data_IF_689528004531
#
_entry.id   IF_689528004531
#
_cell.length_a   1.000
_cell.length_b   1.000
_cell.length_c   1.000
_cell.angle_alpha   90.00
_cell.angle_beta   90.00
_cell.angle_gamma   90.00
#
_symmetry.space_group_name_H-M   'P 1'
#
loop_
_entity.id
_entity.type
_entity.pdbx_description
1 polymer ?
#
# COMPACT_ATOMS: atom_id res chain seq x y z
N UNK A 1 13.86 26.27 3.75
CA UNK A 1 13.08 26.54 5.19
C UNK A 1 11.69 25.99 5.82
N UNK A 2 11.14 25.20 6.29
CA UNK A 2 9.65 25.10 6.75
C UNK A 2 9.27 26.10 7.45
N UNK A 3 8.51 26.90 6.81
CA UNK A 3 7.44 28.63 7.62
C UNK A 3 5.88 27.88 8.21
N UNK A 4 5.72 28.12 9.02
CA UNK A 4 4.67 27.20 9.12
C UNK A 4 3.37 29.17 9.90
N UNK A 5 2.47 28.77 9.19
CA UNK A 5 1.47 30.15 9.13
C UNK A 5 0.38 30.06 10.09
N UNK A 6 0.60 29.79 11.99
CA UNK A 6 0.18 29.70 12.69
C UNK A 6 -1.00 30.26 12.40
N UNK A 7 -2.56 30.24 12.09
CA UNK A 7 -3.84 30.68 12.22
C UNK A 7 -3.92 30.30 13.76
N UNK A 8 -3.35 31.31 14.62
CA UNK A 8 -3.40 31.03 15.70
C UNK A 8 -5.11 31.21 16.44
N UNK A 9 -5.47 30.61 16.48
CA UNK A 9 -6.99 30.47 17.23
C UNK A 9 -6.44 29.63 18.50
N UNK A 10 -5.66 30.59 19.43
CA UNK A 10 -4.58 29.85 20.50
C UNK A 10 -5.46 29.66 22.31
N UNK A 11 -6.79 29.16 21.68
CA UNK A 11 -7.21 28.66 22.89
C UNK A 11 -8.25 27.98 22.46
N UNK A 12 -8.38 26.66 22.79
CA UNK A 12 -9.49 25.54 21.81
C UNK A 12 -10.91 25.86 22.42
N UNK A 13 -11.91 26.84 22.19
CA UNK A 13 -13.05 26.85 22.48
C UNK A 13 -13.87 25.91 23.21
N UNK A 14 -14.16 26.57 24.57
CA UNK A 14 -14.59 25.25 25.35
C UNK A 14 -16.13 24.80 24.76
N UNK A 15 -16.57 23.49 24.98
CA UNK A 15 -16.88 22.67 24.03
C UNK A 15 -16.61 22.33 22.61
N UNK A 16 -15.30 22.66 22.46
CA UNK A 16 -14.63 22.15 21.26
C UNK A 16 -13.50 21.11 21.28
N UNK A 17 -13.71 20.09 22.40
CA UNK A 17 -12.82 19.27 22.92
C UNK A 17 -12.99 18.16 21.24
N UNK A 18 -11.46 18.02 20.94
CA UNK A 18 -11.32 16.79 19.98
C UNK A 18 -11.40 17.66 18.88
N UNK A 19 -11.57 18.39 18.49
CA UNK A 19 -10.78 19.01 17.21
C UNK A 19 -9.73 19.06 16.85
N UNK A 20 -9.47 18.50 15.65
CA UNK A 20 -7.73 19.03 15.14
C UNK A 20 -7.79 20.25 14.55
N UNK A 21 -6.09 20.30 15.45
CA UNK A 21 -5.69 22.19 14.79
C UNK A 21 -5.93 21.61 12.88
N UNK A 22 -5.74 23.18 12.09
CA UNK A 22 -5.14 23.21 11.26
C UNK A 22 -4.30 23.69 10.94
N UNK A 23 -2.97 23.78 10.54
CA UNK A 23 -2.58 24.67 10.04
C UNK A 23 -1.95 24.99 8.48
N UNK A 24 -1.17 25.94 7.85
CA UNK A 24 -0.85 25.60 6.58
C UNK A 24 0.68 25.73 6.85
N UNK A 25 1.07 25.87 6.18
CA UNK A 25 2.31 25.45 5.83
C UNK A 25 3.43 25.71 4.32
N UNK A 26 4.48 26.65 4.43
CA UNK A 26 5.03 26.58 2.82
C UNK A 26 6.17 26.24 3.25
N UNK A 27 7.07 26.05 2.50
CA UNK A 27 8.30 25.82 1.81
C UNK A 27 9.02 26.34 1.15
N UNK A 28 10.39 27.22 1.75
CA UNK A 28 11.09 28.25 1.02
C UNK A 28 12.11 27.73 0.80
N UNK A 29 12.71 27.92 -0.61
CA UNK A 29 14.07 27.25 -1.61
C UNK A 29 15.17 28.00 -0.36
N UNK A 30 14.96 29.05 0.15
CA UNK A 30 16.02 29.70 1.07
C UNK A 30 16.38 29.71 2.38
N UNK A 31 17.25 30.51 3.06
CA UNK A 31 17.05 30.23 4.37
C UNK A 31 16.62 32.08 5.30
N UNK A 32 16.75 32.97 3.85
CA UNK A 32 16.59 34.33 4.33
C UNK A 32 15.14 34.47 4.58
N UNK A 33 14.94 35.78 5.70
CA UNK A 33 14.23 35.79 6.11
C UNK A 33 12.85 36.89 5.59
N UNK A 34 13.41 37.62 4.69
CA UNK A 34 12.74 37.97 3.67
C UNK A 34 11.80 37.50 2.57
N UNK A 35 12.35 36.19 2.29
CA UNK A 35 12.05 35.12 0.90
C UNK A 35 10.77 34.51 1.87
N UNK A 36 11.06 34.33 3.51
CA UNK A 36 9.94 33.47 4.16
C UNK A 36 8.79 34.31 4.42
N UNK A 37 8.99 35.86 4.73
CA UNK A 37 7.97 36.99 4.40
C UNK A 37 7.10 37.19 3.27
N UNK A 38 8.01 37.38 2.55
CA UNK A 38 7.25 36.92 0.89
C UNK A 38 6.67 35.75 0.69
N UNK A 39 7.10 34.62 1.28
CA UNK A 39 6.07 33.34 0.90
C UNK A 39 4.82 33.56 1.80
N UNK A 40 4.66 33.78 3.03
CA UNK A 40 3.46 33.58 3.94
C UNK A 40 2.52 35.12 3.24
N UNK A 41 3.11 35.87 2.77
CA UNK A 41 2.34 37.15 2.45
C UNK A 41 1.47 36.56 1.01
N UNK A 42 2.26 35.77 -0.01
CA UNK A 42 1.88 35.56 -0.96
C UNK A 42 0.66 34.08 -0.83
N UNK A 43 0.62 33.37 0.50
CA UNK A 43 -0.88 32.69 1.00
C UNK A 43 -1.88 33.30 0.95
N UNK A 44 -1.52 34.59 1.84
CA UNK A 44 -2.93 35.24 1.43
C UNK A 44 -3.40 36.61 0.69
N UNK A 45 -2.33 36.63 -0.17
CA UNK A 45 -2.08 38.13 -0.67
C UNK A 45 -2.76 37.60 -2.03
N UNK A 46 -2.19 36.51 -2.76
CA UNK A 46 -2.25 36.03 -3.99
C UNK A 46 -2.33 34.37 -3.60
N UNK A 47 -3.41 33.85 -3.56
CA UNK A 47 -3.64 32.78 -3.85
C UNK A 47 -3.61 31.58 -4.96
N UNK A 48 -4.00 32.55 -5.81
CA UNK A 48 -3.45 31.90 -7.20
C UNK A 48 -2.07 31.44 -7.38
N UNK A 49 -1.31 32.51 -7.72
CA UNK A 49 -0.13 32.30 -7.01
C UNK A 49 0.51 30.99 -6.59
N UNK A 50 -0.06 31.44 -4.98
CA UNK A 50 0.32 30.24 -3.80
C UNK A 50 0.28 28.77 -4.35
N UNK A 51 -1.11 28.51 -5.03
CA UNK A 51 -1.32 27.24 -5.85
C UNK A 51 -0.73 26.93 -6.48
N UNK A 52 -0.32 27.50 -7.58
CA UNK A 52 0.90 27.00 -8.49
C UNK A 52 2.11 26.96 -8.14
N UNK A 53 3.01 27.32 -7.34
CA UNK A 53 4.10 27.30 -6.32
C UNK A 53 4.01 25.89 -6.14
N UNK A 54 2.54 25.57 -5.13
CA UNK A 54 2.56 24.38 -4.46
C UNK A 54 2.65 22.87 -5.86
N UNK A 55 1.77 23.50 -6.87
CA UNK A 55 1.49 22.68 -7.48
C UNK A 55 3.04 22.18 -8.28
N UNK A 56 3.73 23.20 -8.31
CA UNK A 56 5.42 22.83 -9.57
C UNK A 56 5.99 22.38 -8.27
N UNK A 57 5.60 21.89 -7.41
CA UNK A 57 6.92 20.89 -6.55
C UNK A 57 7.45 19.60 -6.99
N UNK A 58 8.59 19.50 -7.70
CA UNK A 58 8.45 18.47 -8.02
C UNK A 58 9.29 17.18 -7.37
N UNK A 59 9.10 15.74 -7.18
CA UNK A 59 10.07 14.92 -7.05
C UNK A 59 10.42 13.76 -7.98
N UNK A 60 11.79 14.16 -8.38
CA UNK A 60 12.35 13.03 -9.55
C UNK A 60 11.84 13.84 -11.37
N UNK A 61 11.65 15.04 -11.03
CA UNK A 61 11.13 15.55 -12.72
C UNK A 61 9.34 15.72 -12.89
N UNK A 62 8.91 14.88 -11.88
CA UNK A 62 7.39 14.94 -11.72
C UNK A 62 6.98 15.92 -10.96
N UNK A 63 5.40 16.28 -10.84
CA UNK A 63 4.69 16.84 -9.83
C UNK A 63 4.90 16.08 -8.26
N UNK A 64 5.42 16.68 -7.33
CA UNK A 64 4.60 15.67 -5.85
C UNK A 64 3.62 14.70 -5.65
N UNK A 65 2.52 15.74 -6.20
CA UNK A 65 1.20 15.40 -5.87
C UNK A 65 0.80 14.11 -6.66
N UNK A 66 2.06 13.50 -7.81
CA UNK A 66 1.67 12.87 -8.63
C UNK A 66 2.49 11.62 -8.50
N UNK A 67 4.29 11.90 -7.56
CA UNK A 67 4.65 10.79 -6.93
C UNK A 67 3.96 10.18 -6.16
N UNK A 68 3.92 8.89 -6.54
CA UNK A 68 3.50 7.95 -5.78
C UNK A 68 4.67 7.14 -5.27
N UNK A 69 5.24 7.18 -3.98
CA UNK A 69 6.36 6.13 -3.52
C UNK A 69 5.76 5.27 -2.90
N UNK A 70 6.14 3.65 -3.35
CA UNK A 70 5.53 2.40 -2.72
C UNK A 70 6.34 1.76 -0.75
N UNK A 71 6.39 2.67 -0.24
CA UNK A 71 7.02 2.72 1.15
C UNK A 71 6.88 0.95 0.99
N UNK A 72 7.92 -0.13 1.84
CA UNK A 72 8.00 -1.25 2.33
C UNK A 72 7.29 -1.32 3.96
N UNK A 73 7.34 -0.07 4.04
CA UNK A 73 6.91 0.16 5.64
C UNK A 73 6.09 1.07 5.57
N UNK A 74 4.66 1.19 5.83
CA UNK A 74 3.70 2.20 5.93
C UNK A 74 3.45 2.41 7.28
N UNK A 75 3.39 3.68 7.56
CA UNK A 75 2.50 4.47 8.47
C UNK A 75 1.53 4.02 8.69
N UNK A 76 1.08 3.52 9.69
CA UNK A 76 -0.54 3.37 10.06
C UNK A 76 -1.25 4.36 10.56
N UNK A 77 -2.06 5.41 9.22
CA UNK A 77 -3.11 6.19 9.89
C UNK A 77 -3.64 5.18 11.00
N UNK A 78 -4.28 5.33 11.93
CA UNK A 78 -4.44 4.85 13.42
C UNK A 78 -5.98 5.12 13.15
N UNK A 79 -6.76 4.08 12.60
CA UNK A 79 -7.55 4.53 12.14
C UNK A 79 -8.32 3.54 13.20
N UNK A 80 -8.16 2.67 14.20
CA UNK A 80 -8.02 2.17 15.22
C UNK A 80 -7.79 2.88 16.56
N UNK A 81 -8.67 2.67 18.35
CA UNK A 81 -8.48 3.16 19.13
C UNK A 81 -6.88 2.33 19.77
N UNK A 82 -6.06 2.92 20.48
CA UNK A 82 -5.04 2.33 21.05
C UNK A 82 -5.47 0.91 22.12
N UNK A 83 -4.91 -0.05 22.07
CA UNK A 83 -5.15 -1.05 22.86
C UNK A 83 -5.24 -0.97 24.30
N UNK A 84 -6.31 -0.45 25.36
CA UNK A 84 -6.36 -0.28 26.83
C UNK A 84 -5.09 -0.73 27.71
N UNK A 85 -4.89 -0.43 28.66
CA UNK A 85 -3.94 -1.25 29.43
C UNK A 85 -4.64 -1.73 30.46
N UNK A 86 -6.40 -1.75 30.66
CA UNK A 86 -6.85 -2.36 31.49
C UNK A 86 -8.53 -2.14 31.01
N UNK A 87 -9.41 -2.97 31.73
CA UNK A 87 -11.14 -2.82 31.17
C UNK A 87 -11.18 -3.94 30.50
N UNK A 88 -12.70 -3.91 29.96
CA UNK A 88 -13.58 -4.76 29.26
C UNK A 88 -12.98 -4.98 27.75
N UNK A 89 -12.41 -5.82 26.94
CA UNK A 89 -12.36 -5.65 25.77
C UNK A 89 -13.24 -6.37 25.26
N UNK A 90 -14.14 -6.22 23.77
CA UNK A 90 -15.18 -7.27 23.66
C UNK A 90 -14.69 -7.68 22.43
N UNK A 91 -14.89 -8.86 21.93
CA UNK A 91 -14.99 -9.87 20.71
C UNK A 91 -15.29 -9.03 19.48
N UNK A 92 -14.40 -8.83 18.81
CA UNK A 92 -14.56 -8.42 17.01
C UNK A 92 -13.50 -7.34 17.30
N UNK A 93 -13.45 -6.34 18.43
CA UNK A 93 -12.70 -5.02 18.22
C UNK A 93 -11.68 -5.38 18.19
N UNK A 94 -11.39 -4.09 17.64
CA UNK A 94 -9.69 -3.84 17.06
C UNK A 94 -9.12 -2.94 17.40
N UNK A 95 -8.12 -2.62 17.66
CA UNK A 95 -7.11 -1.98 18.87
C UNK A 95 -5.68 -1.53 17.84
N UNK A 96 -5.15 -0.36 18.02
CA UNK A 96 -4.17 -0.11 17.92
C UNK A 96 -2.94 -0.87 18.80
N UNK A 97 -1.60 -1.61 18.07
CA UNK A 97 -0.89 -2.16 18.70
C UNK A 97 0.11 -2.20 18.57
N UNK A 98 1.36 -2.10 18.36
CA UNK A 98 2.94 -1.79 18.12
C UNK A 98 2.57 -1.02 17.09
N UNK A 99 3.29 -1.29 16.09
CA UNK A 99 3.10 -0.99 14.33
C UNK A 99 2.33 -1.39 13.52
N UNK A 100 0.79 -2.24 14.28
CA UNK A 100 0.34 -2.87 13.43
C UNK A 100 -1.55 -2.53 14.58
N UNK A 101 -2.41 -3.62 14.16
CA UNK A 101 -3.39 -3.85 14.85
C UNK A 101 -3.85 -5.12 15.70
N UNK A 102 -4.67 -5.25 16.63
CA UNK A 102 -5.21 -6.93 16.86
C UNK A 102 -6.49 -6.61 17.14
N UNK A 103 -7.38 -7.37 16.68
CA UNK A 103 -8.49 -7.86 16.69
C UNK A 103 -8.96 -8.55 18.43
N UNK A 104 -9.77 -8.78 18.95
CA UNK A 104 -9.81 -8.99 20.31
C UNK A 104 -10.57 -10.48 19.46
N UNK A 105 -10.47 -11.51 19.52
CA UNK A 105 -10.98 -13.02 19.98
C UNK A 105 -11.91 -13.61 20.91
N UNK A 106 -12.26 -13.05 22.06
CA UNK A 106 -12.66 -13.78 23.23
C UNK A 106 -12.98 -12.09 24.00
N UNK A 107 -14.42 -11.57 24.59
CA UNK A 107 -14.67 -11.16 25.19
C UNK A 107 -13.78 -11.31 26.76
N UNK A 108 -12.85 -10.41 27.43
CA UNK A 108 -12.09 -10.47 28.45
C UNK A 108 -12.22 -9.56 28.98
N UNK A 109 -11.20 -9.15 30.14
CA UNK A 109 -10.93 -8.29 31.07
C UNK A 109 -9.21 -8.01 30.21
N UNK A 110 -8.43 -6.99 30.41
CA UNK A 110 -7.48 -6.21 29.68
C UNK A 110 -6.46 -7.19 30.56
N UNK A 111 -6.06 -7.82 30.33
CA UNK A 111 -4.68 -9.02 31.31
C UNK A 111 -3.44 -8.15 31.07
N UNK A 112 -2.34 -8.95 31.79
CA UNK A 112 -0.92 -7.92 32.14
C UNK A 112 -0.36 -8.73 30.64
N UNK A 113 -0.38 -9.80 29.88
CA UNK A 113 0.14 -10.30 28.75
C UNK A 113 0.12 -9.44 28.04
N UNK A 114 0.81 -9.66 26.80
CA UNK A 114 1.04 -8.97 25.49
C UNK A 114 0.00 -10.09 24.64
N UNK A 115 -0.39 -9.21 23.56
CA UNK A 115 -0.98 -9.89 22.38
C UNK A 115 -0.63 -11.29 21.95
N UNK A 116 0.76 -10.93 21.77
CA UNK A 116 1.86 -12.27 21.34
C UNK A 116 1.86 -13.05 22.27
N UNK A 117 1.62 -13.32 23.30
CA UNK A 117 1.77 -14.32 24.84
C UNK A 117 -0.27 -14.92 24.85
N UNK A 118 -0.92 -14.03 23.98
CA UNK A 118 -2.45 -14.55 24.17
C UNK A 118 -2.66 -14.37 23.15
N UNK A 119 -2.59 -15.78 22.30
CA UNK A 119 -3.17 -15.77 20.75
C UNK A 119 -4.12 -16.39 21.03
N UNK A 120 -4.63 -16.63 22.00
CA UNK A 120 -6.60 -16.87 22.61
C UNK A 120 -6.96 -16.11 22.38
N UNK A 121 -6.88 -15.08 22.96
CA UNK A 121 -7.21 -13.82 23.27
C UNK A 121 -7.31 -12.66 22.59
N UNK A 122 -6.50 -12.64 21.59
CA UNK A 122 -6.10 -11.57 20.06
C UNK A 122 -5.59 -12.25 18.97
N UNK A 123 -5.99 -11.87 17.97
CA UNK A 123 -5.43 -12.25 16.45
C UNK A 123 -4.69 -11.04 16.13
N UNK A 124 -3.20 -10.73 14.96
CA UNK A 124 -3.33 -9.84 14.67
C UNK A 124 -3.79 -9.42 13.34
N UNK A 125 -4.11 -8.04 12.97
CA UNK A 125 -4.77 -7.93 12.25
C UNK A 125 -4.47 -6.83 11.07
N UNK A 126 -4.21 -7.16 9.69
CA UNK A 126 -4.52 -6.44 8.63
C UNK A 126 -5.24 -6.08 7.68
N UNK A 127 -5.41 -5.29 6.80
CA UNK A 127 -6.58 -5.13 6.13
C UNK A 127 -6.21 -5.92 4.89
N UNK A 128 -6.72 -6.98 3.96
CA UNK A 128 -6.39 -7.54 2.63
C UNK A 128 -6.54 -6.63 1.37
N UNK A 129 -6.26 -5.46 1.54
CA UNK A 129 -5.81 -3.94 0.89
C UNK A 129 -4.90 -4.67 -0.32
N UNK A 130 -3.95 -5.27 0.06
CA UNK A 130 -2.75 -5.95 -0.66
C UNK A 130 -3.08 -7.10 -1.35
N UNK A 131 -2.72 -7.51 -2.21
CA UNK A 131 -2.57 -8.69 -2.73
C UNK A 131 -1.19 -9.61 -2.38
N UNK A 132 0.40 -8.82 -1.69
CA UNK A 132 1.46 -9.30 -1.12
C UNK A 132 1.82 -9.36 -0.21
N UNK A 133 0.97 -9.14 0.86
CA UNK A 133 1.17 -9.55 2.54
C UNK A 133 2.19 -10.93 2.48
N UNK A 134 2.77 -10.99 3.57
CA UNK A 134 3.72 -12.09 3.81
C UNK A 134 2.78 -12.78 4.72
N UNK A 135 2.75 -13.84 5.10
CA UNK A 135 1.99 -14.74 6.04
C UNK A 135 3.14 -14.59 7.12
N UNK A 136 1.99 -14.44 8.15
CA UNK A 136 2.76 -14.16 9.54
C UNK A 136 1.91 -15.06 10.45
N UNK A 137 2.29 -15.35 11.58
CA UNK A 137 1.89 -16.31 12.77
C UNK A 137 0.76 -15.03 13.48
N UNK A 138 -0.46 -15.77 14.00
CA UNK A 138 -1.38 -15.54 14.77
C UNK A 138 -2.12 -14.30 14.15
N UNK A 139 -2.21 -14.21 12.62
CA UNK A 139 -2.96 -13.28 12.02
C UNK A 139 -4.08 -13.93 11.36
N UNK A 140 -5.44 -13.20 11.98
CA UNK A 140 -6.83 -13.30 11.79
C UNK A 140 -6.71 -13.95 10.07
N UNK A 141 -7.07 -14.62 9.23
CA UNK A 141 -7.25 -14.90 7.65
C UNK A 141 -9.00 -15.31 7.09
N UNK A 142 -9.11 -14.65 6.26
CA UNK A 142 -10.16 -15.09 5.80
C UNK A 142 -10.41 -16.02 4.65
N UNK A 143 -11.40 -16.84 4.02
CA UNK A 143 -11.44 -17.21 2.52
C UNK A 143 -11.13 -16.39 1.47
N UNK A 144 -10.41 -16.52 1.03
CA UNK A 144 -10.22 -16.23 -0.50
C UNK A 144 -8.74 -15.02 -0.16
N UNK A 145 -8.20 -15.03 0.91
CA UNK A 145 -7.32 -13.87 0.99
C UNK A 145 -6.01 -14.55 0.57
N UNK A 146 -5.30 -13.98 0.43
CA UNK A 146 -3.59 -13.79 -0.42
C UNK A 146 -2.39 -13.37 0.17
N UNK A 147 -1.87 -15.02 0.62
CA UNK A 147 -0.36 -14.67 1.57
C UNK A 147 0.53 -15.00 0.95
N UNK A 148 1.87 -14.30 0.66
CA UNK A 148 3.23 -14.77 0.23
C UNK A 148 3.89 -15.18 1.56
N UNK A 149 4.45 -16.52 1.32
CA UNK A 149 5.21 -17.56 2.06
C UNK A 149 6.57 -18.21 0.87
N UNK A 150 7.25 -18.35 1.24
CA UNK A 150 8.91 -19.30 0.62
C UNK A 150 9.02 -18.16 -0.59
N UNK A 151 8.74 -17.20 -0.83
CA UNK A 151 8.81 -16.66 -2.41
C UNK A 151 7.30 -16.62 -2.93
N UNK A 152 6.40 -17.50 -2.83
CA UNK A 152 4.95 -18.38 -3.74
C UNK A 152 3.88 -17.19 -2.99
N UNK A 153 2.59 -17.53 -3.63
CA UNK A 153 1.39 -16.86 -3.15
C UNK A 153 0.84 -17.60 -3.13
N UNK A 154 -0.04 -17.82 -1.90
CA UNK A 154 -1.14 -19.09 -1.27
C UNK A 154 -2.39 -17.84 -0.93
N UNK A 155 -3.72 -18.47 -1.38
CA UNK A 155 -4.66 -18.42 -1.34
C UNK A 155 -5.46 -19.34 0.06
N UNK A 156 -5.67 -18.58 0.86
CA UNK A 156 -6.24 -18.77 2.15
C UNK A 156 -7.83 -19.68 1.48
N UNK A 157 -8.42 -21.09 1.96
CA UNK A 157 -9.66 -21.93 1.76
C UNK A 157 -9.84 -21.23 2.60
N UNK A 158 -10.10 -21.76 3.82
CA UNK A 158 -10.81 -21.97 5.16
C UNK A 158 -10.48 -20.57 5.82
N UNK A 159 -11.52 -19.43 6.40
CA UNK A 159 -11.16 -18.91 7.49
C UNK A 159 -10.75 -19.59 8.81
N UNK A 160 -9.45 -18.83 9.51
CA UNK A 160 -8.70 -19.13 10.55
C UNK A 160 -8.10 -18.26 11.16
N UNK A 161 -6.79 -18.67 12.21
CA UNK A 161 -6.12 -18.15 12.52
C UNK A 161 -4.71 -18.59 12.39
N UNK A 162 -3.84 -18.18 12.01
CA UNK A 162 -2.15 -18.94 11.04
C UNK A 162 -1.56 -19.24 12.52
N UNK A 163 -0.96 -20.18 12.36
CA UNK A 163 -0.42 -20.91 14.01
C UNK A 163 1.15 -21.55 12.89
N UNK A 164 2.05 -21.59 13.97
CA UNK A 164 3.41 -21.61 13.34
C UNK A 164 3.21 -23.06 12.68
N UNK A 165 2.42 -23.76 13.30
CA UNK A 165 2.46 -25.87 12.63
C UNK A 165 1.63 -25.64 11.50
N UNK A 166 1.14 -24.21 11.15
CA UNK A 166 -0.35 -24.28 10.14
C UNK A 166 0.73 -23.41 8.85
N UNK A 167 1.53 -23.56 8.41
CA UNK A 167 1.86 -22.78 7.72
C UNK A 167 1.20 -23.10 6.20
N UNK A 168 1.60 -22.36 4.55
CA UNK A 168 0.95 -22.36 3.81
C UNK A 168 1.25 -23.74 3.11
N UNK A 169 2.61 -23.83 3.37
CA UNK A 169 3.15 -25.24 2.84
C UNK A 169 2.76 -26.63 3.59
N UNK A 170 2.67 -26.69 4.71
CA UNK A 170 2.13 -27.94 5.88
C UNK A 170 0.60 -27.87 5.57
N UNK A 171 -0.14 -26.99 5.66
CA UNK A 171 -1.34 -27.75 5.29
C UNK A 171 -2.09 -27.13 3.81
N UNK A 172 -1.05 -27.58 3.05
CA UNK A 172 -1.85 -27.04 1.52
C UNK A 172 -2.91 -28.69 1.09
N UNK A 173 -4.01 -27.71 0.13
CA UNK A 173 -5.35 -28.25 0.13
C UNK A 173 -6.18 -28.28 1.31
N UNK A 174 -6.02 -27.79 2.43
CA UNK A 174 -6.68 -28.08 3.48
C UNK A 174 -7.13 -26.92 3.78
N UNK A 175 -6.12 -25.89 4.66
CA UNK A 175 -6.17 -24.69 4.74
C UNK A 175 -5.83 -23.39 3.85
N UNK A 176 -5.03 -23.82 2.69
CA UNK A 176 -4.11 -23.19 2.39
C UNK A 176 -4.26 -23.76 0.37
N UNK A 177 -4.21 -22.82 -0.37
CA UNK A 177 -4.17 -23.20 -2.04
C UNK A 177 -2.94 -22.62 -2.96
N UNK A 178 -1.81 -23.28 -3.16
CA UNK A 178 -0.89 -22.50 -4.02
C UNK A 178 -1.42 -21.38 -5.15
N UNK A 179 -1.41 -20.52 -5.23
CA UNK A 179 -1.49 -19.44 -6.89
C UNK A 179 -0.61 -19.77 -7.28
N UNK A 180 -0.40 -21.14 -8.33
CA UNK A 180 0.17 -20.72 -9.70
C UNK A 180 -0.11 -19.75 -10.44
N UNK A 181 0.51 -18.66 -10.70
CA UNK A 181 0.28 -17.53 -11.73
C UNK A 181 0.88 -18.35 -12.93
N UNK A 182 -0.45 -19.05 -13.16
CA UNK A 182 -0.55 -19.74 -14.64
C UNK A 182 -0.26 -18.73 -16.38
N UNK A 183 0.99 -18.65 -16.44
CA UNK A 183 1.34 -17.06 -17.28
C UNK A 183 0.85 -17.69 -18.74
N UNK A 184 -0.76 -17.46 -19.33
CA UNK A 184 -0.81 -18.08 -20.12
C UNK A 184 -0.66 -16.77 -21.32
N UNK A 185 0.02 -15.54 -20.76
CA UNK A 185 0.62 -15.18 -21.80
C UNK A 185 2.27 -14.79 -21.23
N UNK A 186 2.78 -14.85 -22.40
CA UNK A 186 4.51 -15.19 -22.22
C UNK A 186 4.87 -13.24 -21.80
N UNK A 187 5.58 -12.86 -21.25
CA UNK A 187 6.47 -11.87 -21.26
C UNK A 187 7.27 -11.57 -22.59
N UNK A 188 7.67 -10.55 -23.25
CA UNK A 188 8.15 -10.75 -24.51
C UNK A 188 9.83 -11.22 -24.74
N UNK A 189 10.09 -11.99 -25.54
CA UNK A 189 11.22 -12.28 -25.60
C UNK A 189 11.74 -11.55 -27.06
N UNK A 190 13.28 -11.49 -27.33
CA UNK A 190 13.88 -11.35 -28.66
C UNK A 190 13.78 -12.70 -29.01
N UNK A 191 13.10 -12.91 -30.35
CA UNK A 191 13.32 -13.66 -31.18
C UNK A 191 14.76 -14.19 -32.05
N UNK A 192 15.16 -15.08 -31.90
CA UNK A 192 16.17 -15.81 -32.13
C UNK A 192 16.36 -16.09 -33.61
N UNK A 193 15.39 -16.29 -34.43
CA UNK A 193 14.99 -16.29 -35.95
C UNK A 193 12.97 -16.45 -36.29
N UNK A 194 13.32 -16.69 -37.22
CA UNK A 194 11.55 -16.77 -37.97
C UNK A 194 11.03 -18.12 -36.98
N UNK A 195 11.54 -18.91 -36.31
CA UNK A 195 10.89 -20.47 -36.11
C UNK A 195 10.43 -20.07 -34.69
N UNK A 196 10.67 -19.03 -34.35
CA UNK A 196 10.07 -18.58 -32.05
C UNK A 196 9.65 -16.68 -32.53
N UNK A 197 9.58 -16.28 -33.76
CA UNK A 197 8.99 -14.87 -34.68
C UNK A 197 7.17 -15.20 -33.95
N UNK A 198 6.72 -14.14 -33.18
CA UNK A 198 5.40 -13.77 -32.59
C UNK A 198 4.57 -14.13 -34.15
N UNK A 199 3.83 -14.81 -34.29
CA UNK A 199 2.22 -14.61 -35.33
C UNK A 199 1.03 -13.30 -34.69
N UNK A 200 0.54 -13.03 -35.45
CA UNK A 200 -0.30 -12.06 -35.26
C UNK A 200 -1.19 -12.80 -34.47
N UNK A 201 -2.01 -11.87 -33.47
CA UNK A 201 -3.09 -12.14 -32.32
C UNK A 201 -2.54 -12.75 -31.27
N UNK A 202 -0.83 -13.14 -31.33
CA UNK A 202 -0.02 -13.36 -29.94
C UNK A 202 -0.70 -12.15 -29.17
N UNK A 203 -0.48 -12.64 -27.93
CA UNK A 203 -0.38 -11.64 -26.52
C UNK A 203 1.26 -12.10 -25.88
N UNK A 204 1.45 -10.62 -25.45
CA UNK A 204 2.52 -10.80 -24.47
C UNK A 204 2.41 -9.65 -23.63
N UNK A 205 3.50 -9.52 -22.38
CA UNK A 205 3.95 -8.64 -21.51
C UNK A 205 4.78 -7.92 -21.90
N UNK A 206 4.69 -6.60 -21.57
CA UNK A 206 6.36 -6.04 -22.00
C UNK A 206 6.10 -4.74 -21.06
N UNK A 207 7.56 -4.16 -20.38
CA UNK A 207 8.86 -4.96 -20.70
C UNK A 207 8.97 -6.21 -19.77
N UNK A 208 7.84 -6.37 -18.74
CA UNK A 208 8.07 -7.46 -17.26
C UNK A 208 6.35 -7.85 -17.10
N UNK A 209 6.37 -9.30 -16.70
CA UNK A 209 5.13 -9.57 -15.56
C UNK A 209 4.58 -8.81 -15.33
N UNK A 210 2.94 -8.80 -15.96
CA UNK A 210 1.93 -8.24 -15.35
C UNK A 210 2.34 -6.71 -15.33
N UNK A 211 3.03 -6.45 -16.65
CA UNK A 211 2.93 -4.46 -17.26
C UNK A 211 2.00 -4.47 -18.15
N UNK A 212 2.15 -3.58 -19.13
CA UNK A 212 1.06 -3.17 -20.26
C UNK A 212 1.38 -4.45 -21.25
N UNK A 213 0.28 -5.19 -21.82
CA UNK A 213 0.39 -5.79 -22.17
C UNK A 213 0.11 -5.43 -23.98
N UNK A 214 0.15 -6.30 -25.08
CA UNK A 214 0.36 -5.92 -26.28
C UNK A 214 0.27 -7.11 -26.65
N UNK A 215 -0.82 -7.15 -28.04
CA UNK A 215 -1.13 -7.96 -29.18
C UNK A 215 -0.35 -7.77 -30.09
N UNK A 216 0.73 -8.51 -31.22
CA UNK A 216 1.05 -8.71 -32.49
C UNK A 216 0.20 -8.56 -33.73
N UNK A 217 0.39 -6.97 -34.37
CA UNK A 217 -1.04 -6.94 -35.36
C UNK A 217 -0.15 -7.49 -36.56
N UNK A 218 0.95 -7.81 -36.84
CA UNK A 218 1.93 -8.57 -37.63
C UNK A 218 2.65 -10.34 -37.76
N UNK A 219 2.42 -11.16 -38.61
CA UNK A 219 2.81 -12.59 -38.38
C UNK A 219 4.41 -12.04 -38.92
N UNK A 220 5.14 -13.28 -37.95
CA UNK A 220 6.45 -13.33 -37.83
C UNK A 220 7.01 -12.04 -37.22
N UNK A 221 6.92 -11.62 -36.43
CA UNK A 221 6.92 -10.32 -35.49
C UNK A 221 8.30 -10.65 -34.69
N UNK A 222 9.11 -9.68 -34.83
CA UNK A 222 10.82 -10.26 -34.19
C UNK A 222 10.86 -8.93 -33.43
N UNK A 223 10.07 -8.08 -33.47
CA UNK A 223 10.65 -6.33 -32.81
C UNK A 223 9.64 -6.36 -31.71
N UNK A 224 10.49 -5.79 -30.43
CA UNK A 224 9.25 -5.75 -29.26
C UNK A 224 8.40 -4.68 -29.64
N UNK A 225 7.63 -4.05 -28.34
CA UNK A 225 6.65 -2.76 -28.92
C UNK A 225 7.28 -1.86 -28.89
N UNK A 226 8.21 -1.35 -28.55
CA UNK A 226 9.04 -0.02 -28.48
C UNK A 226 10.28 0.06 -29.72
N UNK A 227 10.66 -0.92 -30.02
CA UNK A 227 11.18 -0.94 -31.52
C UNK A 227 10.68 -0.81 -32.39
N UNK A 228 9.37 -1.67 -32.10
CA UNK A 228 8.21 -1.16 -33.90
C UNK A 228 6.63 -1.28 -32.92
N UNK A 229 6.34 0.25 -32.42
CA UNK A 229 5.09 0.34 -32.04
C UNK A 229 4.12 0.11 -32.84
N UNK A 230 4.25 -0.02 -34.17
CA UNK A 230 3.23 -0.06 -35.44
C UNK A 230 2.71 -1.70 -35.51
N UNK A 231 3.84 -2.61 -35.29
CA UNK A 231 3.50 -3.76 -34.80
C UNK A 231 2.68 -4.50 -33.90
N UNK A 232 2.42 -3.43 -32.50
CA UNK A 232 1.78 -4.51 -31.70
C UNK A 232 0.36 -3.51 -31.71
N UNK A 233 -0.44 -3.82 -30.62
CA UNK A 233 -1.45 -3.41 -30.47
C UNK A 233 -1.43 -3.28 -28.94
N UNK A 234 -1.66 -2.15 -28.18
CA UNK A 234 -1.78 -1.96 -26.87
C UNK A 234 -2.86 -2.52 -26.21
N UNK A 235 -3.02 -3.47 -25.54
CA UNK A 235 -4.65 -3.69 -24.76
C UNK A 235 -4.69 -3.06 -22.96
#
# INVERSE_FOLDING_TARGET
MVVVNQVDNGVQPEGEEGKRYTADFTVVDSLDAADAINAVTRITADPVMDQLVVDNIEVNGKPAIETRVDYPTKVASTIFPSLPSSGTLKMGEIYSYGNGAVMVRQTHERTIYTPEQTPALFSFYRDNASAELAWMEGEKVEAGWKRTYGGKTYECLQAHQTQADWTPTATIGVLWKEVVIVVDIPVWVQPTGAHDAYQKGKVVWYPTLNSTKYESLIDANVWSPVAYAAGWRKL
#
